data_IF_455929195977
#
_entry.id   IF_455929195977
#
_cell.length_a   1.000
_cell.length_b   1.000
_cell.length_c   1.000
_cell.angle_alpha   90.00
_cell.angle_beta   90.00
_cell.angle_gamma   90.00
#
_symmetry.space_group_name_H-M   'P 1'
#
loop_
_entity.id
_entity.type
_entity.pdbx_description
1 polymer ?
#
# COMPACT_ATOMS: atom_id res chain seq x y z
N UNK A 1 -48.08 17.36 -27.78
CA UNK A 1 -47.11 17.76 -27.26
C UNK A 1 -47.77 18.73 -26.16
N UNK A 2 -47.07 18.74 -25.15
CA UNK A 2 -46.79 19.73 -23.76
C UNK A 2 -47.25 18.37 -22.92
N UNK A 3 -45.98 17.68 -22.07
CA UNK A 3 -45.22 18.18 -20.92
C UNK A 3 -45.79 18.44 -19.54
N UNK A 4 -45.60 17.53 -18.88
CA UNK A 4 -45.60 17.30 -16.96
C UNK A 4 -44.18 17.00 -17.04
N UNK A 5 -43.14 18.03 -15.88
CA UNK A 5 -42.12 17.77 -15.21
C UNK A 5 -41.82 17.00 -14.33
N UNK A 6 -40.96 16.39 -14.15
CA UNK A 6 -40.47 15.70 -13.09
C UNK A 6 -39.80 16.97 -12.00
N UNK A 7 -40.19 16.73 -10.39
CA UNK A 7 -39.63 17.07 -9.30
C UNK A 7 -39.28 16.17 -8.39
N UNK A 8 -37.55 15.93 -8.64
CA UNK A 8 -36.86 15.47 -7.74
C UNK A 8 -36.18 16.39 -6.79
N UNK A 9 -36.02 16.41 -5.73
CA UNK A 9 -35.29 16.89 -4.80
C UNK A 9 -33.65 16.04 -4.66
N UNK A 10 -32.95 17.12 -4.87
CA UNK A 10 -31.14 17.16 -4.76
C UNK A 10 -30.73 17.34 -3.27
N UNK A 11 -30.18 16.44 -2.40
CA UNK A 11 -29.91 16.67 -1.28
C UNK A 11 -28.53 17.04 -1.75
N UNK A 12 -27.73 18.20 -2.10
CA UNK A 12 -26.67 18.23 -2.09
C UNK A 12 -25.87 18.19 -0.33
N UNK A 13 -24.71 17.55 -0.20
CA UNK A 13 -23.74 17.52 0.34
C UNK A 13 -22.74 18.31 -0.07
N UNK A 14 -22.67 19.80 0.58
CA UNK A 14 -21.56 20.33 0.53
C UNK A 14 -20.40 20.31 1.55
N UNK A 15 -19.20 19.89 1.24
CA UNK A 15 -18.22 20.12 1.95
C UNK A 15 -17.71 21.54 1.91
N UNK A 16 -17.53 21.98 3.28
CA UNK A 16 -17.22 23.32 3.25
C UNK A 16 -15.22 23.40 3.73
N UNK A 17 -15.23 24.51 2.44
CA UNK A 17 -13.51 24.54 2.45
C UNK A 17 -13.58 26.20 3.37
N UNK A 18 -12.70 25.66 4.30
CA UNK A 18 -12.23 26.90 5.15
C UNK A 18 -10.91 27.39 4.82
N UNK A 19 -10.94 28.91 4.40
CA UNK A 19 -10.13 29.48 3.88
C UNK A 19 -10.31 30.65 5.21
N UNK A 20 -8.81 30.13 5.71
CA UNK A 20 -8.59 31.39 6.95
C UNK A 20 -7.45 32.19 6.20
N UNK A 21 -7.72 33.46 5.87
CA UNK A 21 -7.15 34.87 5.52
C UNK A 21 -7.31 36.18 7.11
N UNK A 22 -6.14 35.86 7.54
CA UNK A 22 -5.17 37.14 7.86
C UNK A 22 -6.06 38.40 8.32
N UNK A 23 -5.14 38.93 9.69
CA UNK A 23 -5.19 40.03 10.13
C UNK A 23 -5.82 40.22 11.37
N UNK A 24 -4.95 40.25 12.48
CA UNK A 24 -4.42 41.80 12.96
C UNK A 24 -3.72 41.90 13.83
N UNK A 25 -2.14 42.46 14.36
CA UNK A 25 -1.72 43.79 14.30
C UNK A 25 -1.38 43.91 15.75
N UNK A 26 0.02 44.56 15.71
CA UNK A 26 0.40 45.57 16.81
C UNK A 26 1.26 44.57 17.84
N UNK A 27 2.38 45.15 17.88
CA UNK A 27 3.64 46.13 19.14
C UNK A 27 2.87 45.64 20.50
N UNK A 28 4.25 45.12 21.02
CA UNK A 28 5.94 45.92 21.02
C UNK A 28 6.76 45.16 21.97
N UNK A 29 7.93 45.38 21.84
CA UNK A 29 8.91 45.65 22.84
C UNK A 29 8.97 44.99 24.26
N UNK A 30 10.40 44.25 23.95
CA UNK A 30 11.56 44.82 24.48
C UNK A 30 12.38 43.35 25.07
N UNK A 31 14.10 44.28 24.61
CA UNK A 31 14.79 44.32 25.54
C UNK A 31 15.75 42.76 26.26
N UNK A 32 17.06 43.22 25.89
CA UNK A 32 17.98 42.60 26.66
C UNK A 32 18.76 40.82 25.99
N UNK A 33 19.97 41.27 26.19
CA UNK A 33 21.45 41.23 26.55
C UNK A 33 21.84 39.39 27.04
N UNK A 34 22.88 39.20 26.68
CA UNK A 34 24.14 38.45 27.49
C UNK A 34 25.31 38.16 26.37
N UNK A 35 26.28 38.73 26.20
CA UNK A 35 27.86 38.87 27.01
C UNK A 35 28.37 37.72 26.48
N UNK A 36 29.74 38.17 25.56
CA UNK A 36 30.42 37.27 25.49
C UNK A 36 31.63 36.82 26.94
N UNK A 37 32.16 35.27 27.24
CA UNK A 37 32.78 35.14 27.76
C UNK A 37 34.41 35.40 27.19
N UNK A 38 34.94 36.29 27.85
CA UNK A 38 36.49 37.07 27.95
C UNK A 38 36.88 35.61 29.10
N UNK A 39 38.13 34.94 28.80
CA UNK A 39 39.16 34.57 29.82
C UNK A 39 40.67 34.81 29.08
N UNK A 40 41.02 36.07 30.23
CA UNK A 40 42.29 36.17 30.50
C UNK A 40 43.16 34.87 31.67
N UNK A 41 44.04 34.35 31.05
CA UNK A 41 44.83 33.55 32.31
C UNK A 41 46.55 33.88 31.73
N UNK A 42 47.35 34.38 32.78
CA UNK A 42 48.87 34.61 32.94
C UNK A 42 49.90 33.90 32.67
N UNK A 43 51.06 34.70 31.83
CA UNK A 43 51.99 34.48 31.93
C UNK A 43 52.71 34.51 33.59
N UNK A 44 53.37 33.62 33.68
CA UNK A 44 54.84 33.33 34.71
C UNK A 44 56.28 32.39 33.86
N UNK A 45 56.92 33.49 33.91
CA UNK A 45 58.32 33.18 33.10
C UNK A 45 59.15 32.76 34.28
N UNK A 46 60.05 31.26 33.88
CA UNK A 46 60.71 30.66 34.67
C UNK A 46 62.13 30.49 33.19
N UNK A 47 63.38 30.78 33.93
CA UNK A 47 64.13 30.41 32.92
C UNK A 47 65.13 29.56 33.13
N UNK A 48 65.68 28.02 33.04
CA UNK A 48 66.42 27.13 33.05
C UNK A 48 66.51 26.50 32.27
N UNK A 49 67.76 27.01 31.33
CA UNK A 49 68.40 25.85 30.06
C UNK A 49 68.97 24.29 30.63
N UNK A 50 68.20 23.48 29.98
CA UNK A 50 69.35 22.89 29.45
C UNK A 50 69.57 21.35 28.92
N UNK A 51 69.68 21.43 27.60
CA UNK A 51 70.69 20.97 26.82
C UNK A 51 70.02 19.14 26.69
N UNK A 52 69.37 18.76 26.25
CA UNK A 52 68.26 17.53 25.77
C UNK A 52 67.43 18.17 24.19
N UNK A 53 67.30 19.10 23.91
CA UNK A 53 65.92 19.44 22.84
C UNK A 53 66.88 18.83 21.51
N UNK A 54 67.52 18.17 21.00
CA UNK A 54 67.90 17.79 19.69
C UNK A 54 67.94 15.77 19.56
N UNK A 55 67.84 15.34 20.75
CA UNK A 55 66.90 13.63 20.34
C UNK A 55 65.74 13.66 20.66
N UNK A 56 64.98 14.61 21.38
CA UNK A 56 63.31 14.81 21.45
C UNK A 56 62.80 15.09 20.04
N UNK A 57 63.29 15.88 19.26
CA UNK A 57 62.82 16.22 17.96
C UNK A 57 62.61 15.58 16.92
N UNK A 58 63.54 14.49 17.18
CA UNK A 58 63.64 13.36 15.77
C UNK A 58 62.68 12.32 16.03
N UNK A 59 62.52 11.45 17.24
CA UNK A 59 61.60 10.70 17.55
C UNK A 59 59.91 11.37 17.93
N UNK A 60 59.79 12.56 17.96
CA UNK A 60 58.85 12.95 17.61
C UNK A 60 58.19 13.11 16.24
N UNK A 61 58.98 13.44 14.97
CA UNK A 61 58.52 13.37 14.01
C UNK A 61 58.63 12.18 13.51
N UNK A 62 58.93 11.26 13.81
CA UNK A 62 58.91 9.68 13.16
C UNK A 62 57.82 9.57 14.30
N UNK A 63 57.18 9.09 15.16
CA UNK A 63 56.02 9.03 15.56
C UNK A 63 54.72 10.10 14.65
N UNK A 64 54.98 11.12 14.99
CA UNK A 64 54.18 12.00 13.79
C UNK A 64 53.26 11.74 12.76
N UNK A 65 54.49 10.89 12.13
CA UNK A 65 54.40 10.48 10.96
C UNK A 65 53.74 8.84 10.58
N UNK A 66 54.28 8.22 11.59
CA UNK A 66 53.46 6.82 12.17
C UNK A 66 52.07 7.12 12.29
N UNK A 67 52.13 7.99 13.06
CA UNK A 67 50.19 8.29 13.87
C UNK A 67 49.44 8.85 12.01
N UNK A 68 49.79 9.83 11.12
CA UNK A 68 49.47 10.49 10.16
C UNK A 68 48.79 9.05 9.14
N UNK A 69 49.93 8.28 9.45
CA UNK A 69 49.96 6.60 8.22
C UNK A 69 49.17 6.01 8.74
N UNK A 70 48.93 5.83 10.19
CA UNK A 70 47.60 5.28 10.56
C UNK A 70 45.97 5.69 10.79
N UNK A 71 45.99 7.30 10.76
CA UNK A 71 45.19 7.71 10.32
C UNK A 71 44.25 7.83 8.80
N UNK A 72 45.32 7.99 8.06
CA UNK A 72 44.91 7.50 6.88
C UNK A 72 44.48 6.22 6.66
N UNK A 73 45.37 4.97 6.74
CA UNK A 73 44.94 3.64 6.45
C UNK A 73 43.71 3.72 7.13
N UNK A 74 43.12 4.07 8.32
CA UNK A 74 42.02 4.07 9.23
C UNK A 74 40.75 4.95 8.19
N UNK A 75 41.07 5.79 7.46
CA UNK A 75 40.44 6.56 6.80
C UNK A 75 40.06 5.62 5.49
N UNK A 76 41.10 5.35 5.08
CA UNK A 76 40.81 4.60 3.89
C UNK A 76 40.13 3.37 3.88
N UNK A 77 40.29 2.53 5.24
CA UNK A 77 39.61 1.60 5.39
C UNK A 77 37.91 1.81 5.88
N UNK A 78 37.93 3.03 6.70
CA UNK A 78 36.49 3.94 6.80
C UNK A 78 35.73 3.82 5.48
N UNK A 79 36.33 4.42 4.02
CA UNK A 79 35.88 4.63 3.18
C UNK A 79 35.53 3.59 2.24
N UNK A 80 36.42 2.01 2.78
CA UNK A 80 36.34 1.38 2.02
C UNK A 80 35.07 0.15 2.31
N UNK A 81 34.81 0.30 4.31
CA UNK A 81 33.52 -0.29 4.36
C UNK A 81 32.53 -0.05 5.10
N UNK A 82 32.35 0.90 3.62
CA UNK A 82 30.75 1.51 3.37
C UNK A 82 30.26 0.04 2.85
N UNK A 83 29.82 -0.99 3.24
CA UNK A 83 29.20 -2.24 2.51
C UNK A 83 27.62 -1.33 2.07
N UNK A 84 27.74 -1.16 0.81
CA UNK A 84 26.32 0.16 0.12
C UNK A 84 25.27 -0.97 0.63
N UNK A 85 24.47 -0.03 0.93
CA UNK A 85 23.13 -0.76 1.35
C UNK A 85 22.64 -1.05 0.73
N UNK A 86 21.91 -2.34 0.84
CA UNK A 86 20.92 -3.17 -0.13
C UNK A 86 19.75 -2.11 -0.44
N UNK A 87 19.36 -1.94 -1.69
CA UNK A 87 18.43 -1.50 -2.42
C UNK A 87 17.29 -1.24 -1.71
N UNK A 88 16.23 -0.13 -1.87
CA UNK A 88 14.58 -0.22 -1.45
C UNK A 88 14.21 0.07 -2.81
N UNK A 89 13.21 -1.07 -3.35
CA UNK A 89 12.70 -1.35 -4.26
C UNK A 89 11.25 -0.17 -4.21
N UNK A 90 10.67 0.33 -5.14
CA UNK A 90 9.25 0.74 -5.04
C UNK A 90 8.79 0.11 -6.53
N UNK A 91 7.89 -0.38 -6.53
CA UNK A 91 6.76 -1.09 -7.34
C UNK A 91 5.15 0.13 -7.85
N UNK A 92 5.30 0.26 -8.82
CA UNK A 92 4.00 1.09 -9.63
C UNK A 92 3.89 0.01 -10.63
N UNK A 93 2.54 0.24 -10.77
CA UNK A 93 1.07 -0.23 -11.16
C UNK A 93 0.31 -0.88 -10.97
N UNK A 94 -0.86 -1.08 -11.65
CA UNK A 94 -2.30 -1.68 -11.58
C UNK A 94 -2.43 -3.09 -10.54
N UNK A 95 -3.06 -3.47 -9.77
CA UNK A 95 -3.43 -3.98 -8.95
C UNK A 95 -3.53 -5.34 -9.57
N UNK A 96 -3.42 -6.61 -9.34
CA UNK A 96 -3.40 -7.73 -9.94
C UNK A 96 -1.92 -7.91 -11.25
N UNK A 97 -1.30 -6.96 -11.37
CA UNK A 97 -1.11 -6.93 -12.22
C UNK A 97 0.68 -7.98 -12.19
N UNK A 98 0.85 -8.44 -10.81
CA UNK A 98 2.19 -9.44 -10.68
C UNK A 98 3.15 -9.12 -9.47
N UNK A 99 3.01 -7.66 -9.44
CA UNK A 99 3.93 -6.94 -8.51
C UNK A 99 5.20 -7.87 -7.61
N UNK A 100 4.36 -8.40 -6.63
CA UNK A 100 4.95 -9.16 -5.32
C UNK A 100 5.07 -10.36 -6.01
N UNK A 101 4.58 -11.34 -7.00
CA UNK A 101 5.76 -12.24 -7.87
C UNK A 101 6.38 -12.00 -8.53
N UNK A 102 6.49 -10.80 -9.00
CA UNK A 102 8.14 -10.26 -9.48
C UNK A 102 9.02 -10.06 -8.17
N UNK A 103 8.62 -9.35 -7.27
CA UNK A 103 9.65 -9.15 -5.96
C UNK A 103 9.93 -10.69 -6.01
N UNK A 104 9.25 -11.63 -5.63
CA UNK A 104 9.28 -12.97 -4.82
C UNK A 104 10.41 -14.02 -5.97
N UNK A 105 10.66 -13.19 -7.14
CA UNK A 105 11.37 -14.04 -8.37
C UNK A 105 12.85 -12.93 -7.87
N UNK A 106 12.70 -11.62 -7.98
CA UNK A 106 13.98 -10.90 -8.00
C UNK A 106 14.70 -11.10 -6.82
N UNK A 107 16.09 -11.10 -7.26
CA UNK A 107 17.67 -11.43 -6.47
C UNK A 107 17.31 -12.80 -5.54
N UNK A 108 16.58 -13.89 -6.13
CA UNK A 108 16.35 -14.94 -5.37
C UNK A 108 15.55 -15.35 -4.46
N UNK A 109 14.16 -14.32 -4.05
CA UNK A 109 13.37 -14.29 -3.16
C UNK A 109 13.92 -13.72 -1.73
N UNK A 110 15.06 -13.41 -1.53
CA UNK A 110 15.83 -12.34 -0.43
C UNK A 110 14.82 -10.80 -0.10
N UNK A 111 14.00 -10.39 -0.82
CA UNK A 111 13.45 -9.50 -0.79
C UNK A 111 12.54 -9.06 0.33
N UNK A 112 12.58 -8.56 1.05
CA UNK A 112 11.57 -8.22 1.93
C UNK A 112 10.66 -6.98 1.52
N UNK A 113 9.46 -7.79 1.35
CA UNK A 113 8.40 -7.10 0.94
C UNK A 113 7.55 -6.18 1.98
N UNK A 114 7.68 -4.95 2.10
CA UNK A 114 6.57 -4.54 3.00
C UNK A 114 5.07 -4.03 2.40
N UNK A 115 4.28 -4.86 2.49
CA UNK A 115 2.82 -4.70 2.02
C UNK A 115 2.12 -3.94 2.70
N UNK A 116 1.48 -2.92 2.45
CA UNK A 116 0.33 -2.10 3.64
C UNK A 116 -1.15 -2.76 3.71
N UNK A 117 -1.32 -3.60 2.66
CA UNK A 117 -2.13 -4.95 2.53
C UNK A 117 -2.31 -5.99 3.50
N UNK A 118 -0.90 -6.10 4.25
CA UNK A 118 -0.64 -7.57 4.94
C UNK A 118 -0.60 -7.44 6.77
N UNK A 119 -0.88 -5.60 7.25
CA UNK A 119 -1.43 -5.44 7.99
C UNK A 119 -2.02 -5.70 8.98
N UNK A 120 -2.44 -5.94 10.19
CA UNK A 120 -3.16 -6.53 11.21
C UNK A 120 -4.74 -5.70 10.60
N UNK A 121 -5.66 -6.27 10.76
CA UNK A 121 -7.10 -5.57 10.29
C UNK A 121 -7.49 -5.08 9.26
N UNK A 122 -6.58 -5.08 8.01
CA UNK A 122 -6.59 -4.25 7.00
C UNK A 122 -7.50 -5.30 5.87
N UNK A 123 -7.88 -6.57 5.99
CA UNK A 123 -8.38 -7.62 5.56
C UNK A 123 -8.75 -8.57 6.88
N UNK A 124 -10.58 -8.76 7.02
CA UNK A 124 -10.39 -9.79 7.81
C UNK A 124 -11.17 -10.97 6.94
N UNK A 125 -10.68 -12.08 7.02
CA UNK A 125 -11.57 -13.04 6.54
C UNK A 125 -12.65 -13.01 7.28
N UNK A 126 -13.97 -13.90 6.61
CA UNK A 126 -15.05 -14.17 6.90
C UNK A 126 -15.69 -15.47 6.33
N UNK A 127 -16.35 -15.99 6.81
CA UNK A 127 -16.90 -17.52 6.10
C UNK A 127 -17.78 -16.68 4.68
N UNK A 128 -17.67 -17.33 3.71
CA UNK A 128 -18.13 -16.59 2.42
C UNK A 128 -19.67 -16.95 2.12
N UNK A 129 -20.10 -17.49 2.78
CA UNK A 129 -21.40 -17.88 3.38
C UNK A 129 -22.21 -16.79 3.52
N UNK A 130 -21.60 -15.77 4.71
CA UNK A 130 -22.18 -14.52 5.27
C UNK A 130 -22.21 -13.60 4.20
N UNK A 131 -21.28 -13.42 3.26
CA UNK A 131 -21.37 -12.50 2.09
C UNK A 131 -22.66 -12.80 1.40
N UNK A 132 -23.23 -14.36 1.36
CA UNK A 132 -24.88 -14.76 0.29
C UNK A 132 -25.51 -14.03 0.92
N UNK A 133 -25.96 -14.51 2.53
CA UNK A 133 -27.30 -13.61 2.97
C UNK A 133 -27.19 -12.53 3.38
N UNK A 134 -25.98 -11.71 2.81
CA UNK A 134 -26.02 -10.59 3.70
C UNK A 134 -26.84 -9.72 3.21
N UNK A 135 -28.05 -9.79 2.27
CA UNK A 135 -29.24 -8.88 2.01
C UNK A 135 -30.55 -9.79 1.96
N UNK A 136 -30.41 -11.03 2.36
CA UNK A 136 -31.99 -12.10 2.41
C UNK A 136 -32.25 -11.22 3.97
N UNK A 137 -31.81 -11.20 4.86
CA UNK A 137 -32.02 -10.80 6.02
C UNK A 137 -33.12 -9.43 6.68
N UNK A 138 -33.42 -8.87 5.31
CA UNK A 138 -34.79 -7.92 5.63
C UNK A 138 -35.83 -8.67 6.01
N UNK A 139 -35.91 -10.19 5.57
CA UNK A 139 -37.31 -10.36 6.46
C UNK A 139 -36.82 -10.91 7.88
N UNK A 140 -37.32 -9.54 8.52
CA UNK A 140 -36.99 -9.91 10.34
C UNK A 140 -38.50 -10.96 11.00
N UNK A 141 -38.95 -11.40 9.95
CA UNK A 141 -40.49 -12.28 10.24
C UNK A 141 -40.47 -13.72 10.72
N UNK A 142 -39.22 -14.45 10.54
CA UNK A 142 -39.08 -15.81 10.61
C UNK A 142 -38.52 -16.42 11.34
N UNK A 143 -39.34 -17.01 12.61
CA UNK A 143 -39.12 -17.88 13.58
C UNK A 143 -37.46 -18.10 14.24
N UNK A 144 -38.12 -17.62 16.03
CA UNK A 144 -37.06 -18.68 17.04
C UNK A 144 -36.49 -19.74 16.58
N UNK A 145 -36.64 -20.44 16.07
CA UNK A 145 -36.68 -22.13 16.17
C UNK A 145 -35.09 -22.83 15.90
N UNK A 146 -34.01 -21.81 15.37
CA UNK A 146 -32.52 -22.32 14.75
C UNK A 146 -31.85 -22.12 15.44
N UNK A 147 -31.61 -22.18 16.96
CA UNK A 147 -31.12 -20.98 18.10
C UNK A 147 -29.35 -21.45 18.32
N UNK A 148 -29.01 -22.20 17.91
CA UNK A 148 -27.45 -22.24 18.15
C UNK A 148 -26.19 -22.15 17.44
N UNK A 149 -26.54 -21.87 15.97
CA UNK A 149 -25.31 -21.65 14.88
C UNK A 149 -25.58 -20.28 14.54
N UNK A 150 -26.78 -20.08 14.18
CA UNK A 150 -27.11 -18.97 13.91
C UNK A 150 -26.54 -17.23 14.98
N UNK A 151 -26.52 -17.65 16.13
CA UNK A 151 -25.96 -16.72 17.50
C UNK A 151 -24.84 -16.66 17.30
N UNK A 152 -23.89 -17.73 16.61
CA UNK A 152 -22.31 -17.74 16.91
C UNK A 152 -21.96 -16.53 15.35
N UNK A 153 -22.57 -16.88 14.36
CA UNK A 153 -22.28 -16.07 12.85
C UNK A 153 -22.81 -14.28 13.01
N UNK A 154 -23.81 -14.37 14.26
CA UNK A 154 -24.58 -12.59 14.49
C UNK A 154 -23.44 -12.43 14.79
N UNK A 155 -22.98 -12.73 16.12
CA UNK A 155 -21.94 -12.14 17.28
C UNK A 155 -20.83 -11.58 16.49
N UNK A 156 -20.36 -12.68 15.19
CA UNK A 156 -19.00 -12.21 14.84
C UNK A 156 -19.20 -11.12 13.76
N UNK A 157 -20.50 -11.43 13.03
CA UNK A 157 -20.70 -10.10 11.83
C UNK A 157 -20.98 -8.82 12.67
N UNK A 158 -21.28 -8.61 14.08
CA UNK A 158 -21.13 -7.43 14.76
C UNK A 158 -19.96 -7.13 15.31
N UNK A 159 -18.88 -7.76 14.93
CA UNK A 159 -17.72 -6.71 15.55
C UNK A 159 -17.26 -5.92 14.91
N UNK A 160 -16.89 -4.70 15.75
CA UNK A 160 -16.55 -3.91 14.76
C UNK A 160 -15.53 -2.97 14.65
N UNK A 161 -14.87 -2.53 13.49
CA UNK A 161 -13.82 -2.34 13.18
C UNK A 161 -13.65 -0.94 12.60
N UNK A 162 -12.95 -0.18 13.28
CA UNK A 162 -12.78 1.39 13.19
C UNK A 162 -14.31 2.15 13.06
N UNK A 163 -15.37 1.74 13.86
CA UNK A 163 -16.55 2.34 14.31
C UNK A 163 -17.54 1.93 12.71
N UNK A 164 -17.44 0.56 12.28
CA UNK A 164 -18.44 -0.06 11.34
C UNK A 164 -18.54 -1.41 11.80
N UNK A 165 -19.53 -2.00 11.50
CA UNK A 165 -19.23 -3.45 11.81
C UNK A 165 -19.21 -4.52 11.11
N UNK A 166 -18.95 -5.68 11.22
CA UNK A 166 -18.44 -6.36 9.65
C UNK A 166 -19.67 -6.49 8.73
N UNK A 167 -21.04 -6.93 9.32
CA UNK A 167 -22.07 -6.69 8.44
C UNK A 167 -22.24 -5.15 7.57
N UNK A 168 -22.20 -3.77 8.18
CA UNK A 168 -22.53 -3.02 7.36
C UNK A 168 -21.24 -2.55 6.69
N UNK A 169 -20.07 -3.51 6.28
CA UNK A 169 -19.23 -3.30 5.21
C UNK A 169 -19.58 -4.37 4.28
N UNK A 170 -19.78 -5.59 4.59
CA UNK A 170 -20.33 -6.75 3.74
C UNK A 170 -21.18 -6.06 2.62
N UNK A 171 -22.22 -5.48 3.51
CA UNK A 171 -23.70 -5.04 2.36
C UNK A 171 -23.08 -3.29 1.99
N UNK A 172 -22.08 -2.85 2.04
CA UNK A 172 -21.62 -1.80 1.43
C UNK A 172 -20.91 -2.36 0.24
N UNK A 173 -20.60 -3.33 -0.08
CA UNK A 173 -19.33 -4.17 -0.91
C UNK A 173 -20.44 -5.03 -1.86
N UNK A 174 -21.55 -4.04 -2.81
CA UNK A 174 -22.17 -4.51 -3.81
C UNK A 174 -21.99 -5.36 -4.68
N UNK A 175 -20.73 -5.01 -5.16
CA UNK A 175 -20.13 -5.62 -6.21
C UNK A 175 -19.75 -7.18 -6.26
N UNK A 176 -19.18 -7.59 -5.27
CA UNK A 176 -18.53 -8.51 -4.44
C UNK A 176 -19.49 -9.67 -4.55
N UNK A 177 -20.62 -9.08 -4.09
CA UNK A 177 -21.81 -9.75 -3.50
C UNK A 177 -22.25 -10.56 -4.51
N UNK A 178 -22.71 -9.35 -5.89
CA UNK A 178 -23.22 -9.77 -6.93
C UNK A 178 -21.98 -11.25 -7.50
N UNK A 179 -21.20 -11.02 -7.51
CA UNK A 179 -20.54 -11.69 -8.15
C UNK A 179 -20.40 -13.35 -7.16
N UNK A 180 -20.12 -13.26 -5.78
CA UNK A 180 -20.22 -14.74 -5.39
C UNK A 180 -21.82 -15.18 -5.25
N UNK A 181 -22.82 -14.24 -5.52
CA UNK A 181 -23.60 -14.93 -5.81
C UNK A 181 -24.37 -15.63 -7.14
N UNK A 182 -23.70 -14.95 -8.44
CA UNK A 182 -23.71 -15.27 -9.35
C UNK A 182 -22.75 -16.97 -9.53
N UNK A 183 -21.61 -16.39 -9.01
CA UNK A 183 -20.64 -17.96 -8.79
C UNK A 183 -21.25 -19.17 -7.80
N UNK A 184 -21.99 -18.72 -7.09
CA UNK A 184 -22.75 -20.03 -6.33
C UNK A 184 -24.39 -19.74 -7.24
N UNK A 185 -24.44 -19.61 -8.25
CA UNK A 185 -25.51 -19.95 -9.39
C UNK A 185 -26.94 -19.23 -8.52
N UNK A 186 -27.09 -18.68 -7.58
CA UNK A 186 -28.32 -17.79 -6.78
C UNK A 186 -28.51 -16.58 -8.20
N UNK A 187 -27.86 -16.65 -8.86
CA UNK A 187 -28.31 -15.37 -10.00
C UNK A 187 -28.14 -16.27 -11.61
N UNK A 188 -28.75 -15.79 -12.05
CA UNK A 188 -28.62 -15.90 -13.71
C UNK A 188 -27.52 -14.90 -14.54
N UNK A 189 -26.75 -15.30 -15.61
CA UNK A 189 -25.92 -14.59 -16.21
C UNK A 189 -26.89 -13.11 -16.78
N UNK A 190 -28.14 -13.45 -17.07
CA UNK A 190 -28.68 -11.85 -17.76
C UNK A 190 -28.82 -11.16 -16.23
N UNK A 191 -29.27 -11.59 -15.43
CA UNK A 191 -29.82 -10.94 -13.85
C UNK A 191 -28.63 -10.55 -13.27
N UNK A 192 -27.47 -11.17 -13.12
CA UNK A 192 -26.39 -10.89 -12.84
C UNK A 192 -26.18 -8.95 -13.78
N UNK A 193 -25.42 -9.39 -15.02
CA UNK A 193 -25.13 -8.44 -15.67
C UNK A 193 -26.16 -7.21 -15.44
N UNK A 194 -27.73 -7.41 -15.51
CA UNK A 194 -28.40 -6.10 -15.10
C UNK A 194 -28.50 -5.80 -14.35
N UNK A 195 -27.79 -6.24 -12.94
CA UNK A 195 -27.50 -5.48 -11.78
C UNK A 195 -26.49 -5.13 -11.24
N UNK A 196 -25.17 -5.80 -12.05
CA UNK A 196 -23.87 -5.21 -12.08
C UNK A 196 -24.12 -3.77 -12.72
N UNK A 197 -24.51 -3.76 -14.29
CA UNK A 197 -24.59 -2.57 -14.76
C UNK A 197 -25.79 -1.66 -14.47
N UNK A 198 -26.79 -1.91 -13.45
CA UNK A 198 -27.52 -0.75 -12.59
C UNK A 198 -26.75 -0.31 -11.26
N UNK A 199 -25.90 -0.93 -10.63
CA UNK A 199 -24.78 -0.45 -9.56
C UNK A 199 -23.91 0.44 -10.32
N UNK A 200 -23.62 -0.22 -11.39
CA UNK A 200 -21.88 1.19 -11.55
C UNK A 200 -22.61 2.51 -11.82
N UNK A 201 -23.91 2.39 -12.78
CA UNK A 201 -24.97 3.59 -13.18
C UNK A 201 -25.27 4.11 -12.19
N UNK A 202 -25.66 4.05 -10.92
CA UNK A 202 -26.65 4.68 -9.69
C UNK A 202 -25.32 5.27 -8.90
N UNK A 203 -23.83 4.49 -9.02
CA UNK A 203 -22.75 5.30 -8.42
C UNK A 203 -21.81 6.23 -9.30
N UNK A 204 -22.41 6.90 -11.04
CA UNK A 204 -21.61 7.48 -11.57
C UNK A 204 -20.43 6.60 -11.96
N UNK A 205 -20.31 5.16 -12.06
CA UNK A 205 -19.57 4.71 -12.65
C UNK A 205 -19.37 4.29 -13.85
N UNK A 206 -18.12 3.82 -14.38
CA UNK A 206 -17.72 3.33 -16.26
C UNK A 206 -18.56 1.98 -16.49
N UNK A 207 -19.56 2.60 -17.23
CA UNK A 207 -20.34 1.12 -17.75
C UNK A 207 -19.14 0.32 -18.39
N UNK A 208 -18.21 0.90 -19.21
CA UNK A 208 -17.78 -0.06 -20.11
C UNK A 208 -16.54 -1.28 -18.76
N UNK A 209 -16.46 -0.64 -17.80
CA UNK A 209 -15.78 -1.32 -16.69
C UNK A 209 -16.57 -2.74 -16.39
N UNK A 210 -18.12 -1.72 -16.05
CA UNK A 210 -19.07 -2.85 -15.76
C UNK A 210 -19.14 -3.93 -17.11
N UNK A 211 -19.12 -3.75 -18.10
CA UNK A 211 -19.23 -4.82 -19.42
C UNK A 211 -17.94 -5.92 -19.31
N UNK A 212 -17.05 -5.03 -18.80
CA UNK A 212 -15.43 -5.70 -18.96
C UNK A 212 -15.64 -6.68 -17.59
N UNK A 213 -16.31 -6.35 -16.33
CA UNK A 213 -16.34 -7.46 -15.15
C UNK A 213 -16.90 -8.59 -15.65
N UNK A 214 -18.41 -8.45 -16.35
CA UNK A 214 -19.17 -9.44 -16.88
C UNK A 214 -18.55 -10.57 -17.72
N UNK A 215 -18.06 -9.95 -18.99
CA UNK A 215 -17.41 -10.90 -19.34
C UNK A 215 -16.12 -11.56 -18.77
N UNK A 216 -15.38 -10.56 -17.99
CA UNK A 216 -14.52 -11.59 -17.26
C UNK A 216 -14.98 -12.63 -16.49
N UNK A 217 -15.90 -12.13 -15.63
CA UNK A 217 -16.31 -13.50 -15.23
C UNK A 217 -17.26 -14.52 -15.29
N UNK A 218 -18.00 -14.02 -16.71
CA UNK A 218 -18.72 -15.57 -17.21
C UNK A 218 -17.06 -16.30 -18.10
N UNK A 219 -16.88 -15.53 -18.46
CA UNK A 219 -15.02 -16.43 -18.80
C UNK A 219 -14.32 -17.77 -18.14
N UNK A 220 -14.36 -16.70 -16.77
CA UNK A 220 -14.12 -16.99 -15.65
C UNK A 220 -14.35 -18.30 -15.04
N UNK A 221 -16.02 -18.22 -15.09
CA UNK A 221 -17.08 -19.40 -14.54
C UNK A 221 -17.48 -20.60 -15.50
N UNK A 222 -16.92 -20.13 -17.03
CA UNK A 222 -17.02 -21.00 -18.14
C UNK A 222 -15.68 -21.55 -18.00
N UNK A 223 -14.24 -21.30 -17.52
CA UNK A 223 -13.33 -21.97 -17.60
C UNK A 223 -12.97 -23.82 -17.00
N UNK A 224 -13.17 -23.77 -17.22
CA UNK A 224 -12.90 -26.06 -16.89
C UNK A 224 -11.64 -25.99 -16.54
N UNK A 225 -11.56 -26.70 -15.14
CA UNK A 225 -10.74 -27.15 -14.24
C UNK A 225 -10.66 -28.72 -14.83
N UNK A 226 -9.53 -28.74 -15.35
CA UNK A 226 -9.31 -30.15 -16.19
C UNK A 226 -8.24 -31.12 -15.11
N UNK A 227 -8.94 -31.66 -14.11
CA UNK A 227 -8.19 -32.25 -12.77
C UNK A 227 -7.86 -33.55 -13.68
N UNK A 228 -6.47 -34.20 -13.56
CA UNK A 228 -5.99 -35.31 -14.66
C UNK A 228 -6.51 -36.59 -14.13
N UNK A 229 -7.47 -37.09 -14.17
CA UNK A 229 -7.59 -38.66 -14.14
C UNK A 229 -9.22 -38.48 -14.47
N UNK A 230 -9.93 -37.80 -14.38
CA UNK A 230 -11.38 -38.05 -14.72
C UNK A 230 -12.48 -37.13 -14.80
N UNK A 231 -12.47 -37.03 -16.56
CA UNK A 231 -13.41 -36.18 -17.32
C UNK A 231 -14.84 -35.02 -17.14
N UNK A 232 -14.63 -34.93 -15.71
CA UNK A 232 -15.82 -34.60 -14.63
C UNK A 232 -15.18 -33.10 -14.82
N UNK A 233 -15.88 -32.01 -15.89
CA UNK A 233 -16.45 -30.79 -16.12
C UNK A 233 -16.85 -29.98 -15.34
N UNK A 234 -15.30 -29.73 -13.47
CA UNK A 234 -16.28 -28.79 -12.68
C UNK A 234 -16.50 -27.22 -12.80
N UNK A 235 -17.29 -26.84 -12.32
CA UNK A 235 -16.89 -24.95 -12.84
C UNK A 235 -15.74 -24.86 -11.26
N UNK A 236 -15.54 -23.52 -11.39
CA UNK A 236 -14.53 -22.91 -10.66
C UNK A 236 -15.29 -23.25 -8.98
N UNK A 237 -14.32 -23.70 -7.88
CA UNK A 237 -14.45 -24.07 -6.49
C UNK A 237 -14.07 -22.21 -5.96
N UNK A 238 -15.83 -22.15 -5.13
CA UNK A 238 -15.82 -21.00 -4.45
C UNK A 238 -14.73 -20.83 -3.75
N UNK A 239 -14.17 -19.67 -3.14
CA UNK A 239 -13.16 -19.44 -1.92
C UNK A 239 -14.14 -19.70 -0.74
N UNK A 240 -13.74 -20.59 0.61
CA UNK A 240 -13.98 -20.72 1.36
C UNK A 240 -14.31 -19.43 2.59
N UNK A 241 -13.56 -18.66 2.49
CA UNK A 241 -13.57 -17.50 3.31
C UNK A 241 -13.31 -16.65 2.30
N UNK A 242 -13.92 -15.41 2.08
CA UNK A 242 -13.76 -14.25 1.62
C UNK A 242 -13.17 -12.94 2.66
N UNK A 243 -12.15 -12.06 2.09
CA UNK A 243 -11.46 -11.32 2.93
C UNK A 243 -12.53 -9.91 3.08
N UNK A 244 -13.00 -9.49 4.10
CA UNK A 244 -13.92 -8.11 4.05
C UNK A 244 -12.37 -6.86 4.52
N UNK A 245 -11.96 -6.08 3.33
CA UNK A 245 -11.44 -4.64 3.63
C UNK A 245 -12.12 -3.61 4.39
N UNK A 246 -10.62 -3.29 5.28
CA UNK A 246 -11.32 -2.00 5.86
C UNK A 246 -10.51 -1.25 5.84
N UNK A 247 -10.87 0.04 4.52
CA UNK A 247 -9.78 0.73 4.57
C UNK A 247 -9.67 1.57 5.71
N UNK A 248 -10.25 2.11 6.24
CA UNK A 248 -9.87 2.53 8.02
C UNK A 248 -8.88 2.31 8.54
N UNK A 249 -8.71 1.21 8.86
CA UNK A 249 -7.42 0.01 9.29
C UNK A 249 -5.79 0.95 8.43
N UNK A 250 -5.73 1.35 7.19
CA UNK A 250 -4.91 2.03 7.12
C UNK A 250 -4.57 3.16 7.30
N UNK A 251 -5.32 3.86 7.78
CA UNK A 251 -4.99 5.47 8.54
C UNK A 251 -5.15 5.66 9.88
N UNK A 252 -6.13 5.09 10.59
CA UNK A 252 -6.69 5.65 11.68
C UNK A 252 -5.81 4.23 12.74
N UNK A 253 -5.31 4.93 13.75
CA UNK A 253 -4.51 3.53 14.83
C UNK A 253 -5.57 2.40 15.34
N UNK A 254 -5.01 1.34 15.07
CA UNK A 254 -5.37 0.40 15.96
C UNK A 254 -5.63 0.32 17.62
N UNK A 255 -6.66 -0.08 17.86
CA UNK A 255 -6.87 0.06 19.70
C UNK A 255 -6.18 -0.36 20.36
N UNK A 256 -5.40 -1.40 20.11
CA UNK A 256 -4.54 -2.08 20.90
C UNK A 256 -3.12 -1.37 20.59
N UNK A 257 -2.79 -1.65 19.39
CA UNK A 257 -1.19 -0.84 19.11
C UNK A 257 -1.24 0.51 19.09
N UNK A 258 -1.83 1.24 18.97
CA UNK A 258 -2.14 3.00 18.81
C UNK A 258 -1.38 3.14 17.34
N UNK A 259 -1.22 2.56 16.24
CA UNK A 259 -0.52 2.60 15.40
C UNK A 259 -1.52 2.00 14.17
N UNK A 260 -1.46 2.93 12.94
CA UNK A 260 -2.03 2.64 11.89
C UNK A 260 -1.40 1.85 10.93
N UNK A 261 -1.78 0.95 10.06
CA UNK A 261 -1.11 0.19 9.21
C UNK A 261 0.23 0.48 8.70
N UNK A 262 -0.03 1.56 8.44
CA UNK A 262 0.84 2.78 7.15
C UNK A 262 1.95 3.29 8.42
N UNK A 263 1.70 3.90 9.52
CA UNK A 263 3.06 3.83 10.40
C UNK A 263 3.83 2.33 10.98
N UNK A 264 2.78 1.05 11.21
CA UNK A 264 3.55 -0.19 11.11
C UNK A 264 4.36 -0.43 10.48
N UNK A 265 3.78 -0.11 8.73
CA UNK A 265 5.06 -0.25 7.73
C UNK A 265 6.05 0.60 7.45
N UNK A 266 5.84 1.67 7.49
CA UNK A 266 7.26 2.98 7.51
C UNK A 266 8.09 2.35 9.05
N UNK A 267 7.82 1.89 10.07
CA UNK A 267 8.43 1.57 11.20
C UNK A 267 9.23 0.41 11.15
N UNK A 268 8.81 -0.97 10.07
CA UNK A 268 8.95 -1.55 9.43
C UNK A 268 10.35 -1.60 8.30
N UNK A 269 10.02 -0.71 8.00
CA UNK A 269 10.91 -0.11 7.05
C UNK A 269 12.39 0.34 7.65
N UNK A 270 12.10 1.34 9.13
CA UNK A 270 13.25 1.86 9.06
C UNK A 270 14.02 0.86 10.22
N UNK A 271 13.20 -0.20 10.84
CA UNK A 271 13.83 -1.57 11.69
C UNK A 271 14.55 -2.20 10.23
N UNK A 272 14.28 -2.26 9.40
CA UNK A 272 15.09 -3.51 8.53
C UNK A 272 16.32 -3.11 8.43
N UNK A 273 17.06 -4.13 8.55
CA UNK A 273 19.18 -3.79 8.32
C UNK A 273 18.97 -3.38 7.17
N UNK A 274 20.33 -2.70 7.17
CA UNK A 274 20.71 -2.06 5.51
C UNK A 274 21.10 -2.95 4.69
N UNK A 275 21.29 -4.35 5.36
CA UNK A 275 22.09 -5.56 3.99
C UNK A 275 20.82 -6.19 3.44
N UNK A 276 19.52 -5.91 3.69
CA UNK A 276 18.58 -6.56 3.61
C UNK A 276 18.12 -5.50 2.27
N UNK A 277 17.68 -6.56 1.38
CA UNK A 277 16.74 -5.60 0.31
C UNK A 277 15.77 -5.55 0.32
N UNK A 278 14.61 -4.11 0.36
CA UNK A 278 13.81 -4.31 0.70
C UNK A 278 12.00 -3.69 -0.49
N UNK A 279 10.97 -4.14 -0.48
CA UNK A 279 10.55 -3.32 -1.86
C UNK A 279 9.32 -2.53 -0.47
N UNK A 280 8.89 -1.48 -1.06
CA UNK A 280 7.78 -0.81 -0.63
C UNK A 280 6.49 -0.74 -1.91
N UNK A 281 5.33 -1.90 -1.84
CA UNK A 281 4.46 -2.05 -2.46
C UNK A 281 3.57 -0.85 -2.82
N UNK A 282 3.68 0.13 -3.44
CA UNK A 282 2.64 0.93 -3.76
C UNK A 282 1.35 0.39 -4.86
N UNK A 283 0.28 0.17 -4.29
CA UNK A 283 -0.78 -0.58 -4.26
C UNK A 283 -1.64 0.43 -5.65
N UNK A 284 -1.55 2.06 -5.49
CA UNK A 284 -2.60 2.86 -5.93
C UNK A 284 -2.03 4.10 -7.20
N UNK A 285 -0.80 3.84 -7.47
CA UNK A 285 0.44 4.25 -8.15
C UNK A 285 0.28 5.99 -8.32
N UNK A 286 -0.11 6.38 -6.45
CA UNK A 286 -0.03 7.91 -6.18
C UNK A 286 1.33 8.20 -6.19
N UNK A 287 2.12 9.78 -6.47
CA UNK A 287 3.12 9.82 -5.50
C UNK A 287 3.37 9.78 -3.96
N UNK A 288 2.24 10.66 -3.77
CA UNK A 288 2.30 11.02 -2.31
C UNK A 288 2.05 9.43 -1.23
N UNK A 289 1.89 8.26 -2.33
CA UNK A 289 2.17 6.96 -1.29
C UNK A 289 3.55 6.05 -0.99
N UNK A 290 4.44 6.80 -1.87
CA UNK A 290 5.79 6.37 -1.73
C UNK A 290 6.48 7.44 -1.17
N UNK A 291 6.31 8.81 -1.15
CA UNK A 291 6.63 10.20 -0.63
C UNK A 291 7.82 9.74 0.83
N UNK A 292 6.90 8.87 1.80
CA UNK A 292 7.82 9.03 3.09
C UNK A 292 8.53 7.58 3.10
N UNK A 293 8.28 7.16 1.86
CA UNK A 293 9.23 5.71 1.86
C UNK A 293 10.57 5.83 0.93
N UNK A 294 10.52 7.50 0.22
CA UNK A 294 11.79 7.79 -0.01
C UNK A 294 12.46 8.52 1.00
N UNK A 295 11.50 9.01 1.55
CA UNK A 295 12.11 9.84 2.52
C UNK A 295 12.82 9.26 3.98
N UNK A 296 12.47 8.06 4.32
CA UNK A 296 13.11 6.41 4.57
C UNK A 296 14.54 5.87 4.32
N UNK A 297 14.26 5.75 2.85
CA UNK A 297 15.07 5.51 1.75
C UNK A 297 16.46 6.36 1.95
N UNK A 298 16.42 7.80 1.68
CA UNK A 298 17.23 8.67 1.94
C UNK A 298 17.81 8.32 3.17
N UNK A 299 17.48 8.84 4.21
CA UNK A 299 17.72 8.64 5.70
C UNK A 299 18.55 7.87 6.10
N UNK A 300 18.21 5.82 5.95
CA UNK A 300 18.87 5.16 5.71
C UNK A 300 19.88 4.90 4.87
N UNK A 301 20.10 5.83 3.88
CA UNK A 301 20.62 5.58 2.82
C UNK A 301 21.30 4.38 1.95
N UNK A 302 19.94 4.53 1.36
CA UNK A 302 19.72 3.11 0.63
C UNK A 302 19.48 3.17 -0.86
N UNK A 303 20.19 3.28 -1.74
CA UNK A 303 19.86 3.15 -3.13
C UNK A 303 18.09 2.66 -3.49
N UNK A 304 17.51 3.95 -4.13
CA UNK A 304 16.21 3.49 -4.57
C UNK A 304 16.14 2.94 -6.40
N UNK A 305 15.46 1.93 -6.37
CA UNK A 305 15.16 1.65 -7.63
C UNK A 305 13.73 1.49 -8.13
N UNK A 306 13.18 1.89 -8.75
CA UNK A 306 11.44 1.74 -9.54
C UNK A 306 11.46 0.71 -10.39
N UNK A 307 10.45 -0.47 -10.07
CA UNK A 307 9.76 -1.40 -10.72
C UNK A 307 8.53 -0.77 -11.25
N UNK A 308 8.66 -0.53 -12.83
CA UNK A 308 7.75 0.11 -13.26
C UNK A 308 6.42 -0.83 -14.01
N UNK A 309 5.31 -1.08 -14.10
CA UNK A 309 4.59 -1.85 -14.67
C UNK A 309 3.43 -0.48 -15.80
N UNK A 310 3.87 -0.30 -17.04
CA UNK A 310 3.37 0.71 -18.16
C UNK A 310 3.53 0.45 -19.27
N UNK A 311 2.24 0.69 -20.27
CA UNK A 311 2.28 -0.16 -21.22
C UNK A 311 3.07 0.12 -22.04
N UNK A 312 4.13 1.88 -22.48
CA UNK A 312 5.04 2.36 -23.10
C UNK A 312 6.76 1.65 -22.72
N UNK A 313 6.84 1.04 -21.44
CA UNK A 313 7.80 0.59 -20.69
C UNK A 313 8.19 -1.21 -21.20
N UNK A 314 7.15 -1.48 -21.30
CA UNK A 314 7.24 -3.41 -21.38
C UNK A 314 8.02 -4.11 -21.86
N UNK A 315 8.56 -3.26 -23.05
CA UNK A 315 9.59 -3.66 -24.09
C UNK A 315 10.88 -3.82 -23.84
N UNK A 316 10.68 -2.22 -22.58
CA UNK A 316 12.39 -2.03 -22.46
C UNK A 316 13.21 -2.39 -21.66
N UNK A 317 13.96 -3.14 -22.33
CA UNK A 317 15.25 -3.91 -21.47
C UNK A 317 16.52 -3.37 -21.45
N UNK A 318 16.34 -1.40 -21.39
CA UNK A 318 17.63 -0.37 -21.52
C UNK A 318 18.61 -0.89 -20.17
N UNK A 319 18.12 -1.93 -19.28
CA UNK A 319 19.16 -2.22 -18.26
C UNK A 319 18.95 -1.49 -16.48
N UNK A 320 18.64 -0.23 -17.41
CA UNK A 320 18.59 0.74 -16.01
C UNK A 320 17.16 1.20 -15.26
N UNK A 321 16.22 0.60 -15.90
CA UNK A 321 14.71 0.61 -15.50
C UNK A 321 14.38 -0.90 -15.49
N UNK A 322 13.79 -1.13 -13.94
CA UNK A 322 13.33 -2.40 -14.22
C UNK A 322 11.51 -2.29 -14.45
N UNK A 323 11.18 -3.14 -15.49
CA UNK A 323 9.67 -3.16 -15.68
C UNK A 323 9.15 -4.36 -15.77
N UNK A 324 8.22 -4.40 -15.74
CA UNK A 324 6.72 -5.51 -15.37
C UNK A 324 6.09 -5.57 -16.74
N UNK A 325 6.17 -6.18 -17.39
CA UNK A 325 5.03 -6.51 -18.72
C UNK A 325 3.24 -6.10 -18.24
N UNK A 326 3.11 -5.12 -19.14
CA UNK A 326 2.02 -4.14 -19.37
C UNK A 326 0.98 -5.44 -19.22
N UNK A 327 -0.12 -5.65 -18.58
CA UNK A 327 -1.14 -6.17 -18.66
C UNK A 327 -2.36 -5.54 -18.70
N UNK A 328 -3.42 -5.82 -19.35
CA UNK A 328 -4.59 -5.24 -20.42
C UNK A 328 -5.67 -5.17 -18.77
N UNK A 329 -6.79 -4.49 -18.97
CA UNK A 329 -7.69 -4.78 -17.62
C UNK A 329 -8.32 -5.82 -17.79
N UNK A 330 -8.82 -6.13 -18.97
CA UNK A 330 -9.89 -7.34 -18.98
C UNK A 330 -8.72 -8.71 -18.22
N UNK A 331 -7.57 -8.75 -18.08
CA UNK A 331 -7.05 -10.71 -18.03
C UNK A 331 -6.39 -9.46 -16.20
N UNK A 332 -6.62 -8.35 -16.18
CA UNK A 332 -6.26 -8.00 -14.62
C UNK A 332 -7.74 -8.51 -13.88
N UNK A 333 -8.59 -8.19 -14.22
CA UNK A 333 -9.96 -8.91 -13.76
C UNK A 333 -10.02 -10.10 -13.68
N UNK A 334 -9.45 -10.72 -14.53
CA UNK A 334 -9.28 -11.81 -14.39
C UNK A 334 -8.32 -12.86 -13.35
N UNK A 335 -7.66 -12.34 -13.28
CA UNK A 335 -6.37 -12.40 -12.32
C UNK A 335 -7.03 -12.55 -10.66
N UNK A 336 -8.05 -10.76 -10.72
CA UNK A 336 -8.36 -10.49 -9.59
C UNK A 336 -9.25 -11.46 -9.15
N UNK A 337 -10.11 -12.68 -10.07
CA UNK A 337 -11.23 -13.44 -9.66
C UNK A 337 -10.52 -14.80 -9.15
N UNK A 338 -8.86 -14.78 -10.02
CA UNK A 338 -8.03 -15.92 -9.44
C UNK A 338 -7.81 -15.48 -8.06
N UNK A 339 -7.28 -14.42 -7.74
CA UNK A 339 -7.22 -14.11 -6.61
C UNK A 339 -8.01 -14.29 -5.20
N UNK A 340 -9.46 -13.94 -5.64
CA UNK A 340 -10.23 -13.86 -5.00
C UNK A 340 -10.38 -15.49 -4.24
N UNK A 341 -10.54 -16.52 -5.51
CA UNK A 341 -10.41 -17.91 -5.28
C UNK A 341 -9.69 -18.40 -4.36
N UNK A 342 -8.02 -18.04 -4.62
CA UNK A 342 -7.22 -18.40 -3.68
C UNK A 342 -6.90 -17.92 -2.88
N UNK A 343 -7.25 -16.88 -2.60
CA UNK A 343 -7.05 -15.75 -1.09
C UNK A 343 -7.90 -15.20 -0.49
N UNK A 344 -9.53 -15.37 -1.13
CA UNK A 344 -10.38 -14.47 -0.68
C UNK A 344 -10.60 -13.25 -0.71
N UNK A 345 -9.11 -12.73 -1.34
CA UNK A 345 -9.36 -11.17 -1.36
C UNK A 345 -9.79 -10.78 -3.24
N UNK A 346 -10.61 -9.57 -2.74
CA UNK A 346 -11.26 -9.47 -3.98
C UNK A 346 -10.57 -7.72 -3.89
N UNK A 347 -10.55 -6.94 -5.36
CA UNK A 347 -10.35 -5.37 -5.28
C UNK A 347 -11.34 -5.11 -6.44
N UNK A 348 -11.98 -3.69 -6.34
CA UNK A 348 -13.36 -3.88 -7.19
C UNK A 348 -12.68 -3.11 -8.04
N UNK A 349 -13.36 -3.97 -9.22
CA UNK A 349 -12.87 -3.67 -10.85
C UNK A 349 -12.62 -1.90 -10.86
N UNK A 350 -13.54 -1.21 -10.41
CA UNK A 350 -13.22 0.38 -10.71
C UNK A 350 -12.11 0.85 -10.10
N UNK A 351 -11.68 0.24 -9.08
CA UNK A 351 -10.38 1.00 -8.39
C UNK A 351 -9.07 0.21 -9.24
N UNK A 352 -9.25 -1.11 -9.64
CA UNK A 352 -8.25 -1.59 -10.98
C UNK A 352 -8.37 -0.65 -12.09
N UNK A 353 -9.14 -0.35 -12.81
CA UNK A 353 -9.10 0.33 -14.13
C UNK A 353 -8.72 1.94 -13.83
N UNK A 354 -9.54 2.43 -12.68
CA UNK A 354 -8.68 3.84 -11.97
C UNK A 354 -7.37 3.58 -12.25
N UNK A 355 -6.76 2.66 -11.15
CA UNK A 355 -5.17 2.51 -11.57
C UNK A 355 -4.70 2.54 -12.42
N UNK A 356 -5.27 1.90 -13.44
CA UNK A 356 -4.90 1.42 -15.08
C UNK A 356 -4.93 2.91 -15.28
N UNK A 357 -5.67 3.70 -15.46
CA UNK A 357 -5.78 4.92 -15.78
C UNK A 357 -4.41 6.20 -15.60
N UNK A 358 -4.68 6.08 -14.23
CA UNK A 358 -3.45 6.78 -13.30
C UNK A 358 -2.30 6.49 -14.26
N UNK A 359 -1.64 5.30 -14.20
CA UNK A 359 -0.71 4.32 -14.79
C UNK A 359 -0.13 5.12 -16.05
N UNK A 360 -0.72 5.28 -17.03
CA UNK A 360 -1.16 5.70 -17.90
C UNK A 360 -0.82 7.35 -18.40
N UNK A 361 -1.72 8.01 -17.17
CA UNK A 361 -1.53 8.62 -17.50
C UNK A 361 -0.23 9.61 -16.85
N UNK A 362 0.75 8.96 -16.13
CA UNK A 362 2.08 9.42 -15.80
C UNK A 362 2.82 9.85 -16.63
N UNK A 363 2.81 9.19 -17.91
CA UNK A 363 3.47 9.35 -19.47
C UNK A 363 3.63 10.64 -19.50
N UNK A 364 2.08 11.29 -19.58
CA UNK A 364 2.02 12.03 -20.20
C UNK A 364 2.56 13.79 -20.02
N UNK A 365 2.75 13.33 -18.57
CA UNK A 365 3.38 14.46 -17.30
C UNK A 365 4.48 14.94 -17.81
N UNK A 366 5.41 13.61 -18.04
CA UNK A 366 7.26 13.41 -18.28
C UNK A 366 7.74 14.00 -20.01
N UNK A 367 6.78 14.24 -20.49
CA UNK A 367 6.89 15.30 -22.08
C UNK A 367 6.50 16.36 -21.87
#
# INVERSE_FOLDING_TARGET
MTSRRNQQQQSSRHYSSTSSSDKRRRQEQNDNNNAPRKNNNNEEQNPSVNHNQQQEQQTTKKKKNDDESQRQQQQQHRREATTDAAPMYITIGPQCCGKSTFLRNLNGGKIKDISLDDQQDVYVPIATDLFLHAYDDNNENDNENENDNKDKNTKELQHVYQGKSLLTRIRDNVELILILRRWNLDSTAIDFEQRILKYYRERNLSTTVAQALVVAIEDFLSTTTTTTTTTNTKPPEMPRETDVFILESLFKPHPETRQSAIQTSYDELRKTPKHIPIAWGNTNAKAKDYERALEIAHQTRRPVKFILCHPEYSDRNDGELLTLPWVPLDELLKRNLYRLQSQGRYIPAFAIADCCQRVTAMYCTMI
#
